data_IF_058054917222
#
_entry.id   IF_058054917222
#
_cell.length_a   1.000
_cell.length_b   1.000
_cell.length_c   1.000
_cell.angle_alpha   90.00
_cell.angle_beta   90.00
_cell.angle_gamma   90.00
#
_symmetry.space_group_name_H-M   'P 1'
#
loop_
_entity.id
_entity.type
_entity.pdbx_description
1 polymer ?
#
# COMPACT_ATOMS: atom_id res chain seq x y z
N UNK A 1 5.75 -19.51 -0.66
CA UNK A 1 4.77 -20.11 0.05
C UNK A 1 4.93 -18.92 1.02
N UNK A 2 6.42 -18.89 1.94
CA UNK A 2 6.59 -18.46 3.24
C UNK A 2 7.12 -17.29 2.88
N UNK A 3 7.48 -16.31 2.25
CA UNK A 3 7.46 -15.44 1.96
C UNK A 3 5.97 -14.45 1.95
N UNK A 4 5.04 -14.86 1.11
CA UNK A 4 4.14 -14.55 1.50
C UNK A 4 3.13 -14.92 2.88
N UNK A 5 3.31 -15.38 3.01
CA UNK A 5 2.81 -15.90 4.82
C UNK A 5 3.32 -14.88 5.50
N UNK A 6 4.81 -14.54 5.76
CA UNK A 6 5.57 -13.46 6.32
C UNK A 6 5.13 -11.93 5.87
N UNK A 7 4.83 -11.64 4.93
CA UNK A 7 4.19 -10.41 4.01
C UNK A 7 2.81 -10.59 4.38
N UNK A 8 2.28 -11.15 4.57
CA UNK A 8 0.28 -11.41 5.19
C UNK A 8 0.81 -10.96 6.73
N UNK A 9 1.69 -11.82 7.48
CA UNK A 9 1.40 -11.62 8.50
C UNK A 9 1.86 -10.21 9.11
N UNK A 10 3.17 -10.04 8.05
CA UNK A 10 3.69 -8.31 8.94
C UNK A 10 2.49 -7.28 8.53
N UNK A 11 2.08 -7.64 7.45
CA UNK A 11 0.59 -6.18 7.00
C UNK A 11 -0.11 -6.05 7.67
N UNK A 12 -0.52 -7.57 8.12
CA UNK A 12 -1.67 -7.10 9.37
C UNK A 12 -1.34 -6.99 11.03
N UNK A 13 -0.34 -7.34 11.09
CA UNK A 13 0.42 -6.46 12.63
C UNK A 13 0.57 -5.30 12.42
N UNK A 14 1.31 -4.62 11.34
CA UNK A 14 1.17 -3.13 10.97
C UNK A 14 -0.06 -2.69 10.93
N UNK A 15 -0.96 -3.44 10.30
CA UNK A 15 -2.66 -2.78 10.50
C UNK A 15 -3.12 -2.63 11.63
N UNK A 16 -3.04 -3.78 12.80
CA UNK A 16 -3.92 -3.80 13.69
C UNK A 16 -2.81 -2.92 14.77
N UNK A 17 -1.63 -2.45 14.73
CA UNK A 17 -0.69 -1.76 15.66
C UNK A 17 -1.26 -0.05 14.87
N UNK A 18 -1.19 0.18 13.28
CA UNK A 18 -1.78 1.29 13.15
C UNK A 18 -3.36 1.73 13.69
N UNK A 19 -4.04 0.49 13.42
CA UNK A 19 -5.77 0.95 14.00
C UNK A 19 -5.52 1.31 15.09
N UNK A 20 -4.54 0.25 16.21
CA UNK A 20 -4.95 0.49 17.70
C UNK A 20 -4.49 2.69 17.68
N UNK A 21 -3.25 2.77 16.82
CA UNK A 21 -2.59 4.26 17.22
C UNK A 21 -3.73 5.05 16.44
N UNK A 22 -4.64 5.08 15.32
CA UNK A 22 -5.06 5.99 14.72
C UNK A 22 -6.28 6.72 15.90
N UNK A 23 -7.05 6.54 17.01
CA UNK A 23 -7.18 7.20 17.83
C UNK A 23 -6.45 8.07 18.48
N UNK A 24 -4.93 7.78 19.03
CA UNK A 24 -4.53 8.51 19.21
C UNK A 24 -3.77 9.92 18.63
N UNK A 25 -3.68 9.53 17.39
CA UNK A 25 -3.01 10.13 16.22
C UNK A 25 -4.43 11.14 15.67
N UNK A 26 -5.40 10.76 15.29
CA UNK A 26 -6.73 12.03 15.49
C UNK A 26 -7.34 12.59 16.63
N UNK A 27 -7.06 12.49 17.83
CA UNK A 27 -7.06 13.44 19.25
C UNK A 27 -5.85 14.41 19.15
N UNK A 28 -4.89 14.23 18.55
CA UNK A 28 -3.40 14.92 18.94
C UNK A 28 -4.01 16.05 17.50
N UNK A 29 -4.48 15.35 16.54
CA UNK A 29 -4.63 16.23 15.92
C UNK A 29 -6.02 17.21 15.34
N UNK A 30 -6.60 17.41 16.89
CA UNK A 30 -8.42 18.02 16.97
C UNK A 30 -9.15 17.29 15.84
N UNK A 31 -9.09 16.42 14.82
CA UNK A 31 -9.89 16.17 13.88
C UNK A 31 -10.54 14.81 14.38
N UNK A 32 -11.67 14.17 14.55
CA UNK A 32 -11.70 13.40 15.08
C UNK A 32 -12.61 12.76 13.95
N UNK A 33 -13.19 13.40 13.16
CA UNK A 33 -14.03 13.38 11.87
C UNK A 33 -12.65 12.54 10.70
N UNK A 34 -11.34 12.63 11.05
CA UNK A 34 -10.82 11.49 9.73
C UNK A 34 -10.46 10.16 10.64
N UNK A 35 -10.94 9.77 11.84
CA UNK A 35 -11.13 8.27 12.15
C UNK A 35 -11.17 7.59 11.19
N UNK A 36 -12.66 7.42 11.05
CA UNK A 36 -13.05 6.67 9.69
C UNK A 36 -12.40 6.50 7.83
N UNK A 37 -12.29 7.57 7.48
CA UNK A 37 -11.21 7.88 6.08
C UNK A 37 -10.11 7.07 6.42
N UNK A 38 -9.55 7.09 7.79
CA UNK A 38 -7.97 7.05 8.12
C UNK A 38 -8.16 5.41 8.42
N UNK A 39 -9.09 4.91 9.19
CA UNK A 39 -9.23 3.22 9.23
C UNK A 39 -9.83 2.23 7.85
N UNK A 40 -10.21 2.92 7.22
CA UNK A 40 -10.72 2.51 6.06
C UNK A 40 -9.34 2.57 5.19
N UNK A 41 -8.87 3.21 5.07
CA UNK A 41 -7.76 3.72 3.86
C UNK A 41 -6.60 2.35 4.59
N UNK A 42 -6.42 2.63 6.26
CA UNK A 42 -5.63 1.27 6.62
C UNK A 42 -5.95 -0.14 6.19
N UNK A 43 -7.36 -0.48 5.59
CA UNK A 43 -7.10 -1.55 5.00
C UNK A 43 -6.38 -1.73 3.35
N UNK A 44 -5.68 -0.77 3.15
CA UNK A 44 -4.73 -1.10 1.76
C UNK A 44 -3.81 -1.97 2.21
N UNK A 45 -3.57 -2.39 3.29
CA UNK A 45 -2.49 -3.00 3.76
C UNK A 45 -2.80 -4.47 3.86
N UNK A 46 -3.65 -5.28 4.67
CA UNK A 46 -4.21 -6.42 4.02
C UNK A 46 -4.59 -6.77 3.17
N UNK A 47 -5.49 -6.05 1.92
CA UNK A 47 -5.49 -5.84 0.44
C UNK A 47 -4.61 -6.25 -0.17
N UNK A 48 -3.25 -5.46 -0.24
CA UNK A 48 -2.55 -5.35 -0.52
C UNK A 48 -1.03 -7.07 -0.25
N UNK A 49 -1.61 -7.49 0.81
CA UNK A 49 -1.14 -8.05 1.06
C UNK A 49 -1.29 -9.85 0.62
N UNK A 50 -3.01 -9.47 0.23
CA UNK A 50 -3.34 -10.79 -0.47
C UNK A 50 -3.06 -11.16 -2.36
N UNK A 51 -2.44 -10.36 -3.09
CA UNK A 51 -1.95 -10.22 -4.13
C UNK A 51 -0.90 -11.85 -4.18
N UNK A 52 -1.16 -12.19 -5.11
CA UNK A 52 -0.19 -13.40 -5.64
C UNK A 52 1.07 -13.32 -5.70
N UNK A 53 2.28 -14.07 -5.05
CA UNK A 53 3.54 -13.89 -5.31
C UNK A 53 4.07 -14.26 -7.01
N UNK A 54 3.18 -14.66 -7.53
CA UNK A 54 3.43 -15.28 -8.87
C UNK A 54 3.87 -14.00 -9.97
N UNK A 55 3.45 -13.35 -9.58
CA UNK A 55 3.77 -11.89 -10.47
C UNK A 55 5.54 -12.01 -10.19
N UNK A 56 6.02 -11.94 -8.94
CA UNK A 56 7.34 -12.40 -9.17
C UNK A 56 7.92 -12.97 -10.38
N UNK A 57 7.33 -14.05 -10.73
CA UNK A 57 7.97 -15.05 -11.38
C UNK A 57 7.71 -14.56 -12.74
N UNK A 58 6.59 -13.49 -13.39
CA UNK A 58 6.87 -12.90 -14.22
C UNK A 58 7.75 -12.18 -14.59
N UNK A 59 8.05 -11.17 -13.80
CA UNK A 59 9.41 -10.37 -13.63
C UNK A 59 10.80 -10.78 -13.92
N UNK A 60 10.56 -12.31 -13.33
CA UNK A 60 12.47 -13.51 -13.26
C UNK A 60 12.21 -13.34 -14.49
N UNK A 61 11.35 -14.05 -15.18
CA UNK A 61 11.03 -14.29 -17.01
C UNK A 61 11.27 -13.56 -17.45
N UNK A 62 11.28 -12.36 -17.55
CA UNK A 62 10.88 -10.89 -18.17
C UNK A 62 10.06 -10.83 -19.27
N UNK A 63 8.92 -11.64 -18.52
CA UNK A 63 7.14 -11.91 -19.58
C UNK A 63 6.14 -10.53 -18.66
N UNK A 64 6.41 -9.08 -19.43
CA UNK A 64 6.22 -8.17 -18.71
C UNK A 64 4.39 -7.64 -19.39
N UNK A 65 4.43 -8.47 -20.38
CA UNK A 65 3.37 -8.34 -21.38
C UNK A 65 2.31 -8.20 -20.24
N UNK A 66 1.76 -9.45 -20.28
CA UNK A 66 0.22 -9.49 -19.01
C UNK A 66 0.18 -8.68 -18.28
N UNK A 67 1.60 -8.42 -17.52
CA UNK A 67 1.45 -7.45 -16.09
C UNK A 67 1.08 -5.74 -16.42
N UNK A 68 1.73 -5.77 -17.97
CA UNK A 68 1.38 -4.50 -18.03
C UNK A 68 -0.30 -4.26 -18.52
N UNK A 69 -0.77 -5.66 -19.28
CA UNK A 69 -2.25 -5.31 -19.88
C UNK A 69 -3.31 -5.26 -18.18
N UNK A 70 -2.72 -6.08 -17.63
CA UNK A 70 -3.63 -5.92 -16.15
C UNK A 70 -3.37 -4.62 -15.53
N UNK A 71 -2.22 -3.95 -15.20
CA UNK A 71 -2.15 -3.06 -14.48
C UNK A 71 -2.71 -1.60 -15.41
N UNK A 72 -2.85 -1.60 -16.57
CA UNK A 72 -3.88 -0.62 -17.19
C UNK A 72 -5.11 -0.88 -17.28
N UNK A 73 -5.85 -2.33 -17.29
CA UNK A 73 -6.96 -2.45 -17.22
C UNK A 73 -7.43 -1.91 -15.92
N UNK A 74 -6.35 -2.65 -15.08
CA UNK A 74 -6.87 -1.80 -13.39
C UNK A 74 -7.39 -0.66 -13.23
N UNK A 75 -6.15 0.44 -13.63
CA UNK A 75 -5.68 1.54 -13.69
C UNK A 75 -6.89 2.49 -14.27
N UNK A 76 -7.24 2.48 -15.49
CA UNK A 76 -8.34 2.69 -16.21
C UNK A 76 -9.63 2.64 -15.52
N UNK A 77 -10.02 1.21 -14.69
CA UNK A 77 -11.38 0.79 -14.27
C UNK A 77 -11.41 1.25 -13.13
N UNK A 78 -10.54 1.27 -12.28
CA UNK A 78 -10.55 2.42 -11.14
C UNK A 78 -10.99 4.10 -11.20
N UNK A 79 -9.93 4.60 -12.31
CA UNK A 79 -10.33 5.61 -12.71
C UNK A 79 -11.93 6.00 -13.14
N UNK A 80 -12.69 5.22 -13.82
CA UNK A 80 -13.84 4.97 -13.92
C UNK A 80 -14.81 5.42 -12.71
N UNK A 81 -14.73 4.01 -11.95
CA UNK A 81 -15.06 3.70 -10.50
C UNK A 81 -14.85 5.33 -10.06
N UNK A 82 -13.33 5.37 -9.65
CA UNK A 82 -13.37 7.35 -8.60
C UNK A 82 -14.23 8.40 -9.22
N UNK A 83 -13.95 8.51 -10.70
CA UNK A 83 -15.01 9.48 -11.33
C UNK A 83 -16.63 9.47 -11.42
N UNK A 84 -17.41 8.25 -11.60
CA UNK A 84 -18.70 8.02 -11.04
C UNK A 84 -18.90 8.10 -9.56
N UNK A 85 -17.88 7.54 -8.23
CA UNK A 85 -17.76 7.64 -7.01
C UNK A 85 -18.14 9.33 -6.93
N UNK A 86 -17.06 10.22 -7.09
CA UNK A 86 -16.33 11.44 -7.03
C UNK A 86 -18.19 12.34 -7.82
N UNK A 87 -19.10 11.94 -8.81
CA UNK A 87 -19.85 12.72 -9.14
C UNK A 87 -21.21 11.96 -8.60
N UNK A 88 -21.29 11.27 -7.71
CA UNK A 88 -22.37 10.83 -7.38
C UNK A 88 -21.96 11.23 -5.72
N UNK A 89 -21.13 10.82 -4.73
CA UNK A 89 -20.96 11.42 -3.79
C UNK A 89 -20.50 12.73 -3.03
N UNK A 90 -20.33 13.39 -4.60
CA UNK A 90 -19.36 14.96 -3.66
C UNK A 90 -18.82 15.29 -2.76
N UNK A 91 -17.81 14.08 -2.70
CA UNK A 91 -17.51 14.27 -0.89
C UNK A 91 -15.92 13.42 -0.76
N UNK A 92 -14.92 13.48 -0.18
CA UNK A 92 -14.01 12.61 0.23
C UNK A 92 -14.15 11.59 0.09
N UNK A 93 -15.24 11.27 0.20
CA UNK A 93 -15.40 9.27 -0.14
C UNK A 93 -14.89 8.37 -1.16
N UNK A 94 -14.89 9.21 -2.08
CA UNK A 94 -14.96 9.01 -3.49
C UNK A 94 -13.45 8.56 -3.56
N UNK A 95 -12.49 9.65 -2.85
CA UNK A 95 -11.59 9.27 -2.93
C UNK A 95 -10.46 8.04 -2.16
N UNK A 96 -11.46 7.59 -0.60
CA UNK A 96 -11.15 6.87 -0.29
C UNK A 96 -11.44 5.22 -0.66
N UNK A 97 -12.28 5.46 -1.31
CA UNK A 97 -12.97 4.27 -1.80
C UNK A 97 -12.08 4.17 -3.56
N UNK A 98 -11.93 5.55 -3.95
CA UNK A 98 -11.14 5.04 -5.58
C UNK A 98 -9.65 4.68 -4.70
N UNK A 99 -9.07 5.09 -4.34
CA UNK A 99 -7.50 4.52 -3.28
C UNK A 99 -7.72 3.08 -2.62
N UNK A 100 -8.76 2.18 -1.96
CA UNK A 100 -8.51 0.75 -1.76
C UNK A 100 -9.25 0.00 -3.15
N UNK A 101 -9.48 0.57 -4.24
CA UNK A 101 -9.56 -0.53 -5.54
C UNK A 101 -8.75 0.05 -6.20
N UNK A 102 -7.56 0.64 -6.34
CA UNK A 102 -6.17 0.70 -6.47
C UNK A 102 -5.40 0.09 -6.35
N UNK A 103 -6.13 -0.88 -5.18
CA UNK A 103 -4.75 -1.46 -4.42
C UNK A 103 -5.89 -3.63 -4.71
N UNK A 104 -7.17 -3.32 -4.27
CA UNK A 104 -7.80 -4.24 -4.48
C UNK A 104 -8.50 -4.81 -6.01
N UNK A 105 -8.12 -4.32 -6.66
CA UNK A 105 -8.38 -4.68 -7.81
C UNK A 105 -7.25 -5.56 -8.95
N UNK A 106 -6.05 -4.84 -8.64
CA UNK A 106 -4.71 -5.53 -9.15
C UNK A 106 -4.43 -6.90 -8.27
N UNK A 107 -4.67 -6.79 -7.07
CA UNK A 107 -4.37 -7.72 -6.22
C UNK A 107 -5.21 -9.04 -6.64
N UNK A 108 -6.63 -9.21 -7.05
CA UNK A 108 -7.46 -9.68 -7.73
C UNK A 108 -6.78 -10.42 -9.06
N UNK A 109 -6.68 -9.28 -9.94
CA UNK A 109 -6.18 -9.10 -11.17
C UNK A 109 -4.81 -10.11 -11.30
N UNK A 110 -3.91 -10.14 -10.17
CA UNK A 110 -2.44 -11.01 -9.92
C UNK A 110 -3.33 -12.76 -10.22
N UNK A 111 -4.48 -13.30 -9.75
CA UNK A 111 -5.00 -14.17 -9.78
C UNK A 111 -5.37 -15.05 -10.97
N UNK A 112 -5.99 -13.71 -11.94
CA UNK A 112 -5.74 -14.37 -13.16
C UNK A 112 -5.08 -14.94 -14.41
N UNK A 113 -3.92 -14.10 -13.83
CA UNK A 113 -2.57 -13.93 -15.05
C UNK A 113 -1.76 -15.41 -14.77
N UNK A 114 -1.46 -15.55 -13.46
CA UNK A 114 -0.80 -16.53 -12.88
C UNK A 114 -1.51 -17.79 -12.20
N UNK A 115 -1.25 -18.72 -12.59
CA UNK A 115 -1.90 -20.05 -11.36
C UNK A 115 -1.85 -20.41 -10.09
N UNK A 116 -0.44 -19.56 -9.51
CA UNK A 116 -0.06 -19.75 -8.74
C UNK A 116 -0.83 -19.37 -7.90
N UNK A 117 -1.22 -20.40 -6.61
CA UNK A 117 -2.04 -20.06 -5.73
C UNK A 117 -1.52 -20.36 -4.19
N UNK A 118 -0.69 -18.76 -3.61
CA UNK A 118 -0.15 -19.37 -2.40
C UNK A 118 -0.78 -19.55 -1.16
N UNK A 119 -0.30 -20.67 -0.09
CA UNK A 119 -0.54 -21.70 0.36
C UNK A 119 0.65 -21.20 2.07
N UNK A 120 -0.16 -20.87 2.96
CA UNK A 120 0.38 -20.83 4.48
C UNK A 120 1.32 -21.49 4.59
N UNK A 121 2.67 -21.12 4.68
CA UNK A 121 4.03 -22.01 5.34
C UNK A 121 5.24 -21.29 5.83
N UNK A 122 5.43 -22.37 6.86
CA UNK A 122 6.03 -21.55 8.01
C UNK A 122 7.33 -22.45 7.56
N UNK A 123 7.35 -22.86 6.59
CA UNK A 123 8.64 -24.17 6.52
C UNK A 123 10.01 -23.30 6.71
N UNK A 124 10.50 -22.26 5.67
CA UNK A 124 12.13 -21.54 5.65
C UNK A 124 10.96 -20.17 6.29
N UNK A 125 10.66 -20.52 7.49
CA UNK A 125 10.42 -18.18 8.30
C UNK A 125 11.81 -17.97 8.80
N UNK A 126 12.61 -18.97 9.57
CA UNK A 126 13.61 -18.43 9.90
C UNK A 126 15.15 -18.37 8.54
N UNK A 127 15.08 -18.85 7.95
CA UNK A 127 16.06 -18.06 6.97
C UNK A 127 15.64 -16.81 5.89
N UNK A 128 14.07 -16.99 6.30
CA UNK A 128 13.59 -15.80 5.40
C UNK A 128 13.47 -14.38 6.22
N UNK A 129 13.44 -15.00 8.09
CA UNK A 129 13.59 -13.84 8.66
C UNK A 129 14.75 -13.22 8.81
N UNK A 130 15.83 -14.01 8.83
CA UNK A 130 17.06 -13.39 9.04
C UNK A 130 17.49 -12.45 7.56
N UNK A 131 17.05 -12.65 6.60
CA UNK A 131 17.51 -11.90 5.06
C UNK A 131 16.18 -10.23 5.49
N UNK A 132 15.07 -10.50 5.75
CA UNK A 132 13.96 -9.85 5.64
C UNK A 132 14.31 -8.68 6.40
N UNK A 133 14.70 -8.81 7.74
CA UNK A 133 14.97 -8.07 9.01
C UNK A 133 16.09 -6.90 8.34
N UNK A 134 17.11 -7.34 7.41
CA UNK A 134 17.92 -6.58 7.14
C UNK A 134 17.14 -5.47 5.91
N UNK A 135 16.78 -5.94 4.93
CA UNK A 135 16.01 -5.48 3.87
C UNK A 135 14.68 -4.23 4.75
N UNK A 136 14.28 -5.02 5.44
CA UNK A 136 13.73 -3.91 6.35
C UNK A 136 14.04 -2.91 6.81
N UNK A 137 15.43 -2.89 7.65
CA UNK A 137 16.32 -1.73 8.38
C UNK A 137 16.64 -1.06 7.32
N UNK A 138 17.19 -1.40 6.35
CA UNK A 138 17.36 -0.69 5.11
C UNK A 138 16.91 0.44 4.11
N UNK A 139 15.34 -0.25 4.39
CA UNK A 139 14.01 0.60 3.94
C UNK A 139 13.84 1.33 4.59
N UNK A 140 13.62 1.02 6.22
CA UNK A 140 13.44 2.04 7.21
C UNK A 140 14.52 3.31 7.47
N UNK A 141 15.57 2.85 7.25
CA UNK A 141 16.94 3.88 7.08
C UNK A 141 16.33 4.92 6.13
N UNK A 142 16.27 4.05 4.55
CA UNK A 142 15.83 4.84 3.24
C UNK A 142 15.02 5.80 3.57
N UNK A 143 13.99 5.34 3.82
CA UNK A 143 12.39 6.22 4.07
C UNK A 143 12.96 6.77 5.15
N UNK A 144 13.00 7.09 6.39
CA UNK A 144 13.75 8.52 7.48
C UNK A 144 14.86 9.51 6.69
N UNK A 145 15.49 8.80 6.03
CA UNK A 145 16.59 9.62 5.30
C UNK A 145 15.49 10.68 4.21
N UNK A 146 14.72 10.00 3.19
CA UNK A 146 14.38 10.69 2.44
C UNK A 146 13.06 11.82 2.67
N UNK A 147 12.21 11.19 4.16
CA UNK A 147 11.63 12.25 4.46
C UNK A 147 12.65 13.58 5.53
N UNK A 148 13.68 13.29 5.41
CA UNK A 148 13.80 14.22 6.24
C UNK A 148 14.44 15.26 5.94
N UNK A 149 14.70 15.25 4.62
CA UNK A 149 15.05 16.23 4.07
C UNK A 149 13.98 17.27 3.59
N UNK A 150 12.76 16.88 3.42
CA UNK A 150 11.46 17.12 3.32
C UNK A 150 10.58 18.09 4.57
N UNK A 151 11.00 17.03 6.14
CA UNK A 151 10.92 17.47 7.27
C UNK A 151 11.65 19.34 7.57
N UNK A 152 13.05 19.16 7.27
CA UNK A 152 13.81 20.25 7.12
C UNK A 152 13.32 21.17 6.37
N UNK A 153 12.92 21.02 5.34
CA UNK A 153 12.53 22.08 4.09
C UNK A 153 11.01 22.68 4.93
N UNK A 154 10.35 21.63 5.56
CA UNK A 154 8.89 22.58 6.05
C UNK A 154 9.05 23.09 7.16
N UNK A 155 10.06 22.61 7.63
CA UNK A 155 10.50 23.54 9.47
C UNK A 155 11.11 24.90 8.59
N UNK A 156 12.03 25.02 7.72
CA UNK A 156 12.78 26.10 7.05
C UNK A 156 12.08 27.40 6.28
N UNK A 157 11.18 26.73 5.32
CA UNK A 157 10.46 27.50 4.77
C UNK A 157 8.84 27.48 4.87
N UNK A 158 7.97 28.37 4.01
CA UNK A 158 6.84 29.00 3.98
C UNK A 158 6.09 28.12 3.11
N UNK A 159 5.19 27.15 3.25
CA UNK A 159 4.02 26.21 3.06
C UNK A 159 4.02 26.84 1.06
N UNK A 160 4.24 28.30 0.90
CA UNK A 160 4.38 28.46 -0.90
C UNK A 160 5.29 28.00 -1.74
N UNK A 161 6.53 27.74 -0.75
CA UNK A 161 7.89 27.48 -1.25
C UNK A 161 8.51 25.84 -1.35
N UNK A 162 7.40 25.10 -0.33
CA UNK A 162 7.40 23.58 -0.35
C UNK A 162 6.86 22.75 -1.97
N UNK A 163 6.00 23.33 -2.70
CA UNK A 163 4.96 22.87 -3.49
C UNK A 163 5.85 22.95 -4.68
N UNK A 164 7.21 24.40 -5.14
CA UNK A 164 7.95 23.88 -6.14
C UNK A 164 8.98 22.84 -5.50
N UNK A 165 9.30 22.46 -4.50
CA UNK A 165 10.40 21.34 -4.00
C UNK A 165 10.38 20.17 -4.58
N UNK A 166 8.79 19.81 -5.22
CA UNK A 166 8.17 18.78 -5.06
C UNK A 166 7.77 18.51 -6.65
N UNK A 167 8.25 19.33 -7.91
CA UNK A 167 8.05 19.28 -9.12
C UNK A 167 9.45 18.51 -9.44
#
# INVERSE_FOLDING_TARGET
NSAWTINLLLKSVFFALAALAMPFITAFLDKPELLYPMLITLLILPLSAFATPGVYLLHKHMDLKPLFWMNLSARLTVFAITLVLAYVYRNYWALVFGTLFSYFLPAIGTYFIHPFRPKISFSKFHEQWGFSKWIFFNSFVGYIKGQIDMFIISKLYSSENIGGYNM
#
